data_IF_190720917224
#
_entry.id   IF_190720917224
#
_cell.length_a   1.000
_cell.length_b   1.000
_cell.length_c   1.000
_cell.angle_alpha   90.00
_cell.angle_beta   90.00
_cell.angle_gamma   90.00
#
_symmetry.space_group_name_H-M   'P 1'
#
loop_
_entity.id
_entity.type
_entity.pdbx_description
1 polymer ?
#
# COMPACT_ATOMS: atom_id res chain seq x y z
N UNK A 1 5.30 -59.24 34.31
CA UNK A 1 6.89 -58.76 33.81
C UNK A 1 7.39 -58.06 32.62
N UNK A 2 7.33 -57.27 31.96
CA UNK A 2 7.22 -55.94 32.23
C UNK A 2 8.77 -55.77 31.89
N UNK A 3 9.17 -54.63 31.06
CA UNK A 3 8.43 -53.50 30.46
C UNK A 3 9.15 -53.25 29.36
N UNK A 4 8.40 -52.70 28.67
CA UNK A 4 8.91 -50.95 27.18
C UNK A 4 9.25 -50.39 28.24
N UNK A 5 10.53 -49.61 27.26
CA UNK A 5 11.02 -48.79 27.83
C UNK A 5 11.18 -47.94 26.20
N UNK A 6 10.21 -46.42 26.00
CA UNK A 6 10.26 -45.22 25.61
C UNK A 6 11.63 -44.93 25.38
N UNK A 7 12.68 -44.46 24.69
CA UNK A 7 13.56 -43.49 24.27
C UNK A 7 13.01 -42.28 23.58
N UNK A 8 12.03 -41.36 24.67
CA UNK A 8 11.37 -39.84 23.89
C UNK A 8 13.62 -39.25 23.60
N UNK A 9 14.15 -39.36 22.11
CA UNK A 9 14.87 -38.42 22.01
C UNK A 9 14.46 -36.88 22.28
N UNK A 10 14.98 -36.27 23.30
CA UNK A 10 14.81 -34.43 23.12
C UNK A 10 15.80 -33.97 22.40
N UNK A 11 15.24 -33.05 21.66
CA UNK A 11 15.75 -32.04 20.58
C UNK A 11 16.86 -31.32 21.22
N UNK A 12 17.85 -31.31 20.62
CA UNK A 12 19.57 -30.59 21.14
C UNK A 12 19.13 -28.87 20.90
N UNK A 13 18.96 -28.42 21.84
CA UNK A 13 18.86 -26.87 22.21
C UNK A 13 20.03 -26.28 21.12
N UNK A 14 19.44 -25.70 19.75
CA UNK A 14 20.08 -24.94 18.97
C UNK A 14 19.61 -23.64 19.30
N UNK A 15 20.50 -23.17 20.09
CA UNK A 15 21.13 -21.69 20.58
C UNK A 15 20.96 -20.55 19.21
N UNK A 16 19.66 -20.10 19.55
CA UNK A 16 19.41 -18.93 18.48
C UNK A 16 20.47 -17.85 18.67
N UNK A 17 21.56 -17.76 17.16
CA UNK A 17 22.37 -16.85 17.82
C UNK A 17 21.63 -15.51 17.06
N UNK A 18 21.19 -15.01 17.95
CA UNK A 18 20.32 -13.14 18.03
C UNK A 18 21.53 -12.61 17.02
N UNK A 19 21.47 -12.33 15.55
CA UNK A 19 22.13 -11.49 14.76
C UNK A 19 22.04 -10.02 15.45
N UNK A 20 22.98 -9.59 15.66
CA UNK A 20 23.20 -8.25 16.33
C UNK A 20 22.44 -7.11 14.84
N UNK A 21 21.26 -6.46 15.43
CA UNK A 21 20.64 -5.31 14.24
C UNK A 21 22.20 -4.87 13.60
N UNK A 22 21.85 -4.51 12.01
CA UNK A 22 22.81 -4.30 11.84
C UNK A 22 22.69 -2.57 11.60
N UNK A 23 23.48 -1.72 11.74
CA UNK A 23 23.46 -0.60 12.20
C UNK A 23 22.61 0.56 10.76
N UNK A 24 21.20 0.81 10.83
CA UNK A 24 20.66 1.48 9.77
C UNK A 24 21.71 2.61 9.29
N UNK A 25 22.06 2.57 8.09
CA UNK A 25 22.51 3.77 7.07
C UNK A 25 21.32 5.02 7.60
N UNK A 26 22.13 6.08 7.51
CA UNK A 26 21.58 7.28 8.14
C UNK A 26 21.39 7.82 6.73
N UNK A 27 19.66 7.91 6.34
CA UNK A 27 19.44 8.58 4.71
C UNK A 27 20.27 9.45 5.10
N UNK A 28 20.41 10.42 3.74
CA UNK A 28 20.80 11.35 3.82
C UNK A 28 19.95 12.30 3.30
N UNK A 29 19.82 13.46 3.79
CA UNK A 29 18.63 14.14 3.72
C UNK A 29 18.67 15.25 2.67
N UNK A 30 19.93 14.87 1.73
CA UNK A 30 19.56 15.90 0.41
C UNK A 30 18.47 15.23 -0.58
N UNK A 31 17.41 16.41 -0.20
CA UNK A 31 16.16 15.77 -0.85
C UNK A 31 16.67 17.17 -2.32
N UNK A 32 17.05 15.89 -3.25
CA UNK A 32 16.44 16.04 -4.73
C UNK A 32 15.24 15.92 -5.17
N UNK A 33 14.95 16.54 -6.02
CA UNK A 33 13.38 15.86 -6.39
C UNK A 33 13.34 14.44 -6.02
N UNK A 34 12.22 14.41 -5.61
CA UNK A 34 11.84 13.05 -4.91
C UNK A 34 11.04 13.02 -6.51
N UNK A 35 10.83 11.16 -6.48
CA UNK A 35 10.54 10.33 -7.33
C UNK A 35 8.86 10.73 -7.95
N UNK A 36 8.57 11.24 -6.80
CA UNK A 36 6.96 11.54 -6.75
C UNK A 36 6.96 12.67 -6.79
N UNK A 37 7.88 13.54 -6.68
CA UNK A 37 7.93 15.44 -6.56
C UNK A 37 9.25 16.12 -7.16
N UNK A 38 8.52 16.94 -7.85
CA UNK A 38 9.88 17.36 -8.96
C UNK A 38 10.31 18.40 -7.70
N UNK A 39 10.94 19.03 -8.62
CA UNK A 39 12.12 20.16 -7.27
C UNK A 39 11.37 21.36 -6.68
N UNK A 40 11.10 21.79 -6.14
CA UNK A 40 10.17 22.60 -5.13
C UNK A 40 10.38 23.95 -5.75
N UNK A 41 9.48 24.60 -6.70
CA UNK A 41 9.68 25.56 -7.34
C UNK A 41 9.58 26.89 -6.28
N UNK A 42 10.21 27.51 -5.94
CA UNK A 42 9.71 28.99 -5.32
C UNK A 42 8.16 29.65 -5.47
N UNK A 43 7.27 29.81 -4.42
CA UNK A 43 6.16 29.81 -4.44
C UNK A 43 5.61 30.80 -5.55
N UNK A 44 6.11 31.24 -6.48
CA UNK A 44 5.65 31.93 -7.28
C UNK A 44 4.88 31.72 -8.79
N UNK A 45 5.25 30.42 -8.77
CA UNK A 45 4.04 29.21 -9.88
C UNK A 45 2.52 29.18 -9.50
N UNK A 46 1.45 30.18 -9.60
CA UNK A 46 0.43 30.35 -9.69
C UNK A 46 -0.06 29.28 -11.30
N UNK A 47 0.15 27.82 -11.01
CA UNK A 47 -0.36 27.30 -11.94
C UNK A 47 -2.18 27.31 -11.60
N UNK A 48 -2.81 28.27 -12.83
CA UNK A 48 -4.09 28.16 -12.53
C UNK A 48 -4.92 26.83 -12.81
N UNK A 49 -5.82 26.53 -11.60
CA UNK A 49 -6.28 25.21 -11.79
C UNK A 49 -7.13 25.36 -13.24
N UNK A 50 -7.15 23.75 -13.42
CA UNK A 50 -7.93 23.47 -14.90
C UNK A 50 -9.47 23.82 -14.30
N UNK A 51 -10.03 23.99 -13.00
CA UNK A 51 -10.99 23.70 -12.75
C UNK A 51 -11.42 24.83 -11.49
N UNK A 52 -12.53 25.06 -11.46
CA UNK A 52 -12.59 25.74 -10.43
C UNK A 52 -12.91 24.88 -9.06
N UNK A 53 -13.04 25.45 -7.93
CA UNK A 53 -13.04 24.62 -6.53
C UNK A 53 -14.58 24.16 -6.44
N UNK A 54 -15.62 24.84 -6.52
CA UNK A 54 -16.84 24.16 -7.02
C UNK A 54 -17.23 22.84 -7.65
N UNK A 55 -16.63 22.85 -9.35
CA UNK A 55 -16.33 21.52 -10.17
C UNK A 55 -15.52 20.73 -9.81
N UNK A 56 -14.28 20.91 -8.77
CA UNK A 56 -13.47 19.61 -8.61
C UNK A 56 -14.32 18.87 -7.37
N UNK A 57 -14.77 20.07 -6.33
CA UNK A 57 -15.77 19.41 -5.12
C UNK A 57 -16.86 18.29 -5.89
N UNK A 58 -17.96 18.76 -6.45
CA UNK A 58 -18.79 17.82 -7.14
C UNK A 58 -18.34 16.60 -8.24
N UNK A 59 -17.62 17.11 -8.92
CA UNK A 59 -16.64 15.70 -9.33
C UNK A 59 -15.69 14.51 -8.40
N UNK A 60 -15.59 15.12 -7.33
CA UNK A 60 -14.76 14.45 -6.26
C UNK A 60 -15.72 13.81 -5.82
N UNK A 61 -17.05 14.41 -5.38
CA UNK A 61 -18.26 13.19 -4.74
C UNK A 61 -19.23 12.48 -5.53
N UNK A 62 -19.01 12.41 -6.81
CA UNK A 62 -19.85 11.68 -8.10
C UNK A 62 -18.54 10.44 -7.57
N UNK A 63 -17.53 10.83 -8.36
CA UNK A 63 -16.66 9.82 -8.28
C UNK A 63 -16.57 8.79 -7.21
N UNK A 64 -16.60 9.31 -5.49
CA UNK A 64 -16.66 8.64 -4.45
C UNK A 64 -17.69 7.68 -4.49
N UNK A 65 -19.15 8.21 -4.83
CA UNK A 65 -20.24 7.74 -4.82
C UNK A 65 -20.53 6.63 -6.25
N UNK A 66 -19.71 6.58 -7.32
CA UNK A 66 -19.06 6.03 -7.89
C UNK A 66 -18.50 4.50 -7.27
N UNK A 67 -17.84 4.64 -6.71
CA UNK A 67 -16.84 3.90 -5.88
C UNK A 67 -17.90 2.37 -4.78
N UNK A 68 -18.84 3.02 -4.34
CA UNK A 68 -19.71 2.54 -3.46
C UNK A 68 -20.40 1.25 -4.66
N UNK A 69 -20.46 0.18 -3.64
CA UNK A 69 -20.80 -1.42 -4.07
C UNK A 69 -21.70 -1.52 -2.99
N UNK A 70 -22.63 -2.48 -3.50
CA UNK A 70 -23.85 -3.22 -2.99
C UNK A 70 -22.85 -4.19 -2.23
N UNK A 71 -22.92 -5.00 -1.05
CA UNK A 71 -22.31 -6.26 -0.41
C UNK A 71 -22.47 -7.02 -1.44
N UNK A 72 -23.26 -7.61 -1.96
CA UNK A 72 -23.95 -8.32 -3.03
C UNK A 72 -22.90 -8.47 -4.19
N UNK A 73 -22.66 -7.11 -5.19
CA UNK A 73 -21.30 -7.04 -5.99
C UNK A 73 -19.55 -7.01 -5.33
N UNK A 74 -19.74 -6.82 -4.20
CA UNK A 74 -18.20 -7.03 -3.42
C UNK A 74 -18.30 -8.46 -3.18
N UNK A 75 -19.42 -9.21 -3.48
CA UNK A 75 -19.11 -10.75 -3.47
C UNK A 75 -19.07 -11.49 -4.48
N UNK A 76 -19.54 -10.87 -5.34
CA UNK A 76 -19.37 -11.21 -6.99
C UNK A 76 -17.91 -10.85 -7.53
N UNK A 77 -17.44 -9.41 -7.48
CA UNK A 77 -15.94 -8.82 -7.14
C UNK A 77 -15.01 -10.02 -7.15
N UNK A 78 -15.39 -10.32 -6.22
CA UNK A 78 -14.14 -11.14 -5.06
C UNK A 78 -14.19 -12.38 -5.49
N UNK A 79 -15.24 -13.13 -6.13
CA UNK A 79 -15.48 -14.49 -6.78
C UNK A 79 -14.94 -14.32 -8.13
N UNK A 80 -15.42 -13.41 -8.88
CA UNK A 80 -14.56 -12.98 -10.23
C UNK A 80 -12.93 -13.24 -10.35
N UNK A 81 -12.91 -12.51 -8.98
CA UNK A 81 -11.57 -11.81 -9.08
C UNK A 81 -10.44 -12.98 -8.25
N UNK A 82 -10.55 -14.05 -7.71
CA UNK A 82 -9.88 -14.82 -7.15
C UNK A 82 -8.78 -15.23 -7.56
N UNK A 83 -8.60 -15.85 -9.10
CA UNK A 83 -7.16 -15.58 -9.74
C UNK A 83 -6.07 -14.33 -9.56
N UNK A 84 -6.54 -13.39 -9.20
CA UNK A 84 -5.76 -12.27 -8.81
C UNK A 84 -5.22 -11.92 -10.18
N UNK A 85 -3.77 -11.65 -10.80
CA UNK A 85 -2.97 -11.16 -11.56
C UNK A 85 -3.39 -12.21 -12.72
N UNK A 86 -3.84 -13.29 -12.95
CA UNK A 86 -4.25 -14.14 -14.21
C UNK A 86 -5.13 -13.54 -14.99
N UNK A 87 -6.68 -12.58 -13.81
CA UNK A 87 -7.89 -12.42 -14.91
C UNK A 87 -7.34 -10.67 -14.97
N UNK A 88 -7.78 -10.16 -15.99
CA UNK A 88 -7.79 -8.89 -16.57
C UNK A 88 -8.40 -7.96 -15.64
N UNK A 89 -9.80 -8.24 -15.20
CA UNK A 89 -10.90 -7.68 -14.08
C UNK A 89 -10.04 -7.42 -12.75
N UNK A 90 -9.14 -8.26 -12.05
CA UNK A 90 -8.14 -8.08 -11.16
C UNK A 90 -8.03 -6.48 -11.28
N UNK A 91 -6.77 -6.36 -12.25
CA UNK A 91 -6.10 -4.87 -12.47
C UNK A 91 -7.59 -3.78 -12.90
N UNK A 92 -8.50 -4.04 -13.58
CA UNK A 92 -9.06 -3.02 -13.75
C UNK A 92 -10.14 -2.49 -11.96
N UNK A 93 -10.34 -3.31 -11.28
CA UNK A 93 -11.00 -3.48 -10.03
C UNK A 93 -9.57 -2.61 -8.69
N UNK A 94 -8.34 -3.20 -9.28
CA UNK A 94 -7.51 -2.36 -8.51
C UNK A 94 -6.53 -0.85 -9.36
N UNK A 95 -6.88 -0.70 -10.09
CA UNK A 95 -6.30 0.60 -10.39
C UNK A 95 -6.80 1.67 -10.48
N UNK A 96 -8.67 2.26 -10.00
CA UNK A 96 -9.13 2.98 -9.30
C UNK A 96 -9.47 2.89 -7.97
N UNK A 97 -8.59 2.15 -7.32
CA UNK A 97 -8.81 2.32 -5.93
C UNK A 97 -7.68 1.94 -5.01
N UNK A 98 -7.68 2.52 -3.61
CA UNK A 98 -6.67 2.66 -2.88
C UNK A 98 -6.84 1.53 -2.61
N UNK A 99 -5.11 0.53 -2.44
CA UNK A 99 -4.99 -0.98 -2.36
C UNK A 99 -3.93 -0.91 -0.86
N UNK A 100 -4.45 -1.78 -0.30
CA UNK A 100 -3.29 -2.20 0.80
C UNK A 100 -1.47 -2.12 0.82
N UNK A 101 -1.38 -1.89 -0.62
CA UNK A 101 -0.07 -2.51 -0.98
C UNK A 101 0.28 -0.67 -1.43
N UNK A 102 -0.27 0.34 -1.68
CA UNK A 102 -0.03 1.49 -2.20
C UNK A 102 -0.22 2.61 -1.01
N UNK A 103 -1.16 1.93 -0.04
CA UNK A 103 -1.54 2.85 0.99
C UNK A 103 -0.56 3.47 1.91
N UNK A 104 1.04 2.55 2.12
CA UNK A 104 1.49 3.44 3.04
C UNK A 104 2.70 4.36 2.39
N UNK A 105 2.60 3.78 1.10
CA UNK A 105 3.10 4.79 -0.28
C UNK A 105 2.39 6.41 0.17
N UNK A 106 1.28 6.21 -0.34
CA UNK A 106 0.15 7.06 -0.02
C UNK A 106 0.12 8.27 1.55
N UNK A 107 0.04 7.63 2.29
CA UNK A 107 0.73 8.00 3.62
C UNK A 107 2.17 8.99 3.82
N UNK A 108 2.64 8.18 3.06
CA UNK A 108 4.28 9.16 3.34
C UNK A 108 4.43 10.49 2.01
N UNK A 109 3.76 10.08 1.78
CA UNK A 109 3.21 11.24 0.35
C UNK A 109 3.18 12.89 1.07
N UNK A 110 3.41 14.10 0.36
CA UNK A 110 3.37 15.36 0.91
C UNK A 110 1.90 15.61 1.39
N UNK A 111 1.92 16.43 2.20
CA UNK A 111 0.48 17.13 2.37
C UNK A 111 -0.32 17.89 0.86
N UNK A 112 1.10 18.88 0.49
CA UNK A 112 0.77 19.44 -0.48
C UNK A 112 1.95 19.09 -1.92
N UNK A 113 1.41 18.64 -3.10
CA UNK A 113 2.01 18.94 -3.94
C UNK A 113 2.53 20.44 -4.77
N UNK A 114 3.86 20.74 -4.47
CA UNK A 114 4.35 21.68 -4.73
C UNK A 114 4.39 22.07 -6.33
#
# INVERSE_FOLDING_TARGET
MGKYTDSKKHPSSKTKKYLSPKPKRKRNNNCGPDMDYGEVQKANYSHKADMTEDEFKTKSEEFLISLIKTETKVSQIERATVGQKAIPLWFEQKTNRLTVSHFGEICRMRPTTS
#
